data_IF_111955311108
#
_entry.id   IF_111955311108
#
_cell.length_a   1.000
_cell.length_b   1.000
_cell.length_c   1.000
_cell.angle_alpha   90.00
_cell.angle_beta   90.00
_cell.angle_gamma   90.00
#
_symmetry.space_group_name_H-M   'P 1'
#
loop_
_entity.id
_entity.type
_entity.pdbx_description
1 polymer ?
#
# COMPACT_ATOMS: atom_id res chain seq x y z
N UNK A 1 14.51 -29.29 31.66
CA UNK A 1 15.23 -28.67 31.26
C UNK A 1 13.99 -27.19 31.40
N UNK A 2 14.15 -25.87 31.96
CA UNK A 2 13.33 -24.88 32.00
C UNK A 2 13.30 -23.83 31.01
N UNK A 3 12.32 -24.00 30.15
CA UNK A 3 12.01 -22.84 29.27
C UNK A 3 11.50 -22.15 29.86
N UNK A 4 12.22 -20.14 30.10
CA UNK A 4 11.45 -19.31 30.13
C UNK A 4 11.60 -18.23 28.42
N UNK A 5 10.14 -18.21 27.93
CA UNK A 5 9.48 -17.36 26.87
C UNK A 5 9.68 -16.03 27.30
N UNK A 6 9.76 -14.93 26.65
CA UNK A 6 9.70 -13.51 26.80
C UNK A 6 8.97 -12.90 25.22
N UNK A 7 8.25 -12.20 25.33
CA UNK A 7 7.16 -11.87 24.58
C UNK A 7 7.57 -9.72 24.84
N UNK A 8 7.88 -9.61 23.84
CA UNK A 8 8.22 -8.14 23.90
C UNK A 8 7.32 -7.59 22.61
N UNK A 9 6.65 -6.36 23.01
CA UNK A 9 6.22 -5.61 21.81
C UNK A 9 6.78 -4.49 21.43
N UNK A 10 7.44 -4.32 20.15
CA UNK A 10 8.61 -2.94 19.78
C UNK A 10 8.06 -2.70 18.60
N UNK A 11 8.42 -1.22 17.96
CA UNK A 11 8.10 -1.50 16.84
C UNK A 11 9.52 -1.05 16.15
N UNK A 12 9.23 -1.59 14.67
CA UNK A 12 10.34 -0.76 13.72
C UNK A 12 10.29 0.36 13.49
N UNK A 13 11.31 1.13 13.41
CA UNK A 13 11.51 2.64 13.33
C UNK A 13 11.63 2.71 11.78
N UNK A 14 11.42 4.35 11.43
CA UNK A 14 11.26 4.92 9.96
C UNK A 14 12.56 4.04 9.44
N UNK A 15 13.70 3.86 10.11
CA UNK A 15 15.20 3.74 9.73
C UNK A 15 15.05 1.90 9.11
N UNK A 16 14.55 1.13 9.89
CA UNK A 16 14.45 -0.05 9.22
C UNK A 16 15.07 -1.01 11.15
N UNK A 17 15.16 0.13 12.50
CA UNK A 17 15.97 -0.41 13.28
C UNK A 17 14.88 -1.04 14.34
N UNK A 18 15.12 -2.23 14.80
CA UNK A 18 14.52 -2.81 16.39
C UNK A 18 15.03 -2.78 17.19
N UNK A 19 14.59 -2.33 18.27
CA UNK A 19 15.27 -2.01 19.72
C UNK A 19 14.47 -2.93 20.36
N UNK A 20 15.41 -3.76 21.06
CA UNK A 20 14.72 -4.64 22.12
C UNK A 20 15.47 -4.22 23.13
N UNK A 21 15.01 -3.97 24.29
CA UNK A 21 15.61 -4.08 25.79
C UNK A 21 15.33 -5.08 26.32
N UNK A 22 16.52 -5.83 26.75
CA UNK A 22 16.42 -7.21 27.55
C UNK A 22 16.21 -6.34 29.40
N UNK A 23 15.82 -7.84 29.92
CA UNK A 23 15.85 -7.27 31.19
C UNK A 23 16.92 -7.74 31.79
N UNK A 24 17.90 -7.15 33.12
CA UNK A 24 19.08 -7.56 33.34
C UNK A 24 19.13 -8.85 33.85
N UNK A 25 18.19 -9.71 34.35
CA UNK A 25 18.32 -11.46 34.79
C UNK A 25 18.54 -12.00 33.86
N UNK A 26 18.66 -11.66 32.11
CA UNK A 26 19.05 -12.15 31.07
C UNK A 26 20.55 -11.82 30.97
N UNK A 27 21.39 -11.47 31.45
CA UNK A 27 22.75 -11.19 31.13
C UNK A 27 23.36 -12.89 31.16
N UNK A 28 24.32 -12.61 30.04
CA UNK A 28 25.31 -13.88 30.10
C UNK A 28 24.42 -14.97 29.47
N UNK A 29 23.26 -15.25 28.83
CA UNK A 29 22.54 -15.93 29.11
C UNK A 29 22.69 -15.81 27.25
N UNK A 30 22.49 -17.02 26.41
CA UNK A 30 22.41 -17.58 25.05
C UNK A 30 20.64 -17.55 25.11
N UNK A 31 20.29 -16.62 23.94
CA UNK A 31 18.90 -16.69 23.71
C UNK A 31 18.91 -16.47 21.97
N UNK A 32 17.72 -17.69 21.78
CA UNK A 32 17.26 -17.24 20.40
C UNK A 32 15.89 -16.53 20.22
N UNK A 33 16.20 -15.67 19.29
CA UNK A 33 15.44 -14.58 18.91
C UNK A 33 14.53 -14.74 17.33
N UNK A 34 12.99 -15.13 17.09
CA UNK A 34 12.84 -15.20 15.95
C UNK A 34 11.54 -13.62 15.69
N UNK A 35 11.59 -13.68 14.71
CA UNK A 35 10.91 -12.48 14.53
C UNK A 35 10.14 -12.83 12.96
N UNK A 36 8.76 -12.69 13.31
CA UNK A 36 7.76 -12.75 12.74
C UNK A 36 7.24 -11.64 12.02
N UNK A 37 7.55 -11.50 10.43
CA UNK A 37 6.81 -10.21 10.13
C UNK A 37 5.43 -10.43 9.30
N UNK A 38 4.41 -9.55 9.42
CA UNK A 38 3.00 -9.35 8.84
C UNK A 38 3.09 -8.62 7.84
N UNK A 39 2.97 -9.18 6.46
CA UNK A 39 2.86 -7.93 5.77
C UNK A 39 1.31 -8.08 5.30
N UNK A 40 1.11 -6.91 5.74
CA UNK A 40 -0.26 -6.58 4.88
C UNK A 40 -0.25 -6.78 3.44
N UNK A 41 -1.39 -7.71 2.73
CA UNK A 41 -1.33 -7.37 1.42
C UNK A 41 -2.02 -5.67 1.23
N UNK A 42 -0.89 -5.42 0.40
CA UNK A 42 -1.52 -3.86 -0.06
C UNK A 42 -2.79 -4.29 -1.00
N UNK A 43 -3.91 -3.57 -0.77
CA UNK A 43 -4.64 -3.12 -1.68
C UNK A 43 -4.59 -3.60 -2.95
N UNK A 44 -4.59 -4.59 -3.87
CA UNK A 44 -4.16 -4.69 -5.29
C UNK A 44 -5.13 -3.51 -5.95
N UNK A 45 -4.73 -2.67 -6.92
CA UNK A 45 -5.47 -1.63 -7.32
C UNK A 45 -6.95 -2.25 -8.09
N UNK A 46 -8.04 -1.45 -8.13
CA UNK A 46 -9.35 -2.24 -8.73
C UNK A 46 -8.51 -2.57 -9.98
N UNK A 47 -8.36 -3.81 -10.73
CA UNK A 47 -8.35 -4.14 -12.43
C UNK A 47 -9.76 -2.56 -13.40
N UNK A 48 -8.91 -1.74 -14.01
CA UNK A 48 -9.53 -0.95 -14.91
C UNK A 48 -10.60 -1.86 -15.96
N UNK A 49 -11.69 -1.59 -15.99
CA UNK A 49 -12.21 -2.49 -17.33
C UNK A 49 -11.52 -1.76 -18.57
N UNK A 50 -10.84 -2.27 -19.22
CA UNK A 50 -10.60 -1.70 -20.49
C UNK A 50 -12.23 -1.71 -21.48
N UNK A 51 -11.90 -0.64 -22.46
CA UNK A 51 -12.89 0.11 -22.74
C UNK A 51 -14.37 0.56 -22.28
N UNK A 52 -14.26 0.94 -21.05
CA UNK A 52 -15.25 1.38 -20.54
C UNK A 52 -16.08 2.57 -21.43
N UNK A 53 -15.26 3.25 -22.39
CA UNK A 53 -15.95 4.30 -22.91
C UNK A 53 -15.17 3.91 -24.43
N UNK A 54 -15.40 2.86 -24.90
CA UNK A 54 -15.59 2.23 -26.48
C UNK A 54 -16.74 2.77 -26.79
N UNK A 55 -16.59 3.71 -28.09
CA UNK A 55 -17.80 4.16 -28.57
C UNK A 55 -18.72 5.38 -28.03
N UNK A 56 -17.90 5.71 -26.85
CA UNK A 56 -18.71 7.19 -26.04
C UNK A 56 -17.66 8.30 -26.20
N UNK A 57 -16.45 8.17 -26.75
CA UNK A 57 -15.49 9.32 -26.91
C UNK A 57 -16.31 9.51 -28.58
N UNK A 58 -15.54 11.17 -28.51
CA UNK A 58 -16.42 11.57 -29.85
C UNK A 58 -15.35 13.05 -29.92
N UNK A 59 -13.96 12.00 -31.26
CA UNK A 59 -13.50 13.56 -31.15
C UNK A 59 -13.84 14.20 -32.84
N UNK A 60 -13.38 15.93 -32.08
CA UNK A 60 -13.50 16.85 -33.42
C UNK A 60 -12.91 16.83 -34.69
N UNK A 61 -13.61 16.63 -35.69
CA UNK A 61 -13.20 16.33 -37.06
C UNK A 61 -12.25 17.64 -37.55
N UNK A 62 -11.99 18.81 -36.89
CA UNK A 62 -11.07 20.05 -36.96
C UNK A 62 -10.23 20.08 -35.42
N UNK A 63 -9.14 20.24 -34.94
CA UNK A 63 -8.84 20.54 -33.54
C UNK A 63 -8.27 21.72 -33.74
N UNK A 64 -7.86 22.77 -34.66
CA UNK A 64 -8.06 24.04 -34.68
C UNK A 64 -9.12 24.55 -34.24
N UNK A 65 -10.51 24.17 -34.45
CA UNK A 65 -11.76 25.31 -33.64
C UNK A 65 -12.40 24.95 -32.44
N UNK A 66 -12.70 26.14 -31.83
CA UNK A 66 -12.89 25.49 -30.66
C UNK A 66 -14.43 24.35 -30.61
N UNK A 67 -14.19 23.12 -29.27
CA UNK A 67 -15.30 22.63 -29.34
C UNK A 67 -16.69 23.42 -29.24
N UNK A 68 -17.87 22.77 -29.98
CA UNK A 68 -18.99 23.37 -30.17
C UNK A 68 -19.77 23.51 -28.44
N UNK A 69 -20.33 24.38 -28.39
CA UNK A 69 -21.36 24.67 -27.06
C UNK A 69 -21.77 23.32 -26.32
N UNK A 70 -22.42 22.67 -27.60
CA UNK A 70 -23.00 21.38 -26.42
C UNK A 70 -22.00 20.55 -26.22
N UNK A 71 -20.63 20.07 -26.57
CA UNK A 71 -19.88 20.16 -25.71
C UNK A 71 -19.80 20.30 -24.54
N UNK A 72 -19.46 21.58 -24.12
CA UNK A 72 -19.84 22.26 -23.02
C UNK A 72 -20.40 22.05 -22.12
N UNK A 73 -22.05 22.43 -22.31
CA UNK A 73 -23.42 21.80 -21.93
C UNK A 73 -23.85 20.40 -21.30
N UNK A 74 -22.85 19.50 -21.86
CA UNK A 74 -22.92 18.24 -21.99
C UNK A 74 -24.00 17.50 -22.28
N UNK A 75 -24.08 17.95 -23.58
CA UNK A 75 -25.51 17.67 -24.48
C UNK A 75 -25.03 16.74 -25.71
N UNK A 76 -23.89 16.90 -25.65
CA UNK A 76 -23.23 15.31 -26.42
C UNK A 76 -22.95 13.92 -25.40
N UNK A 77 -23.90 12.99 -26.16
CA UNK A 77 -24.40 11.85 -25.91
C UNK A 77 -22.55 10.81 -25.89
#
# INVERSE_FOLDING_TARGET
MNMQSFQFTSQINREGILTLQLPSDLANQEVDIMLVVHFKPQPTQPERPIGQYAGKMRMSEDFSEPLPDEFWLGEMP
#
